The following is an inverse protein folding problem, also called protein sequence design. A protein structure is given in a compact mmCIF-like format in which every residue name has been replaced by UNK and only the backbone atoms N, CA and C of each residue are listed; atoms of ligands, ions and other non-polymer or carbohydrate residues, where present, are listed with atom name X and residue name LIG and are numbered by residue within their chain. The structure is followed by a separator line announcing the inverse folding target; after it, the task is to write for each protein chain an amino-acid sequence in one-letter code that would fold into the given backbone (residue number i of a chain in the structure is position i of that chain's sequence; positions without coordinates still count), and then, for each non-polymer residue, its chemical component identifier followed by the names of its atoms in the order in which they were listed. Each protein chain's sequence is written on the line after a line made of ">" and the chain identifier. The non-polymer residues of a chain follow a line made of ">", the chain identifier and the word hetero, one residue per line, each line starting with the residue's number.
data_IF_832032085754
#
_entry.id   IF_832032085754
#
_cell.length_a   1.000
_cell.length_b   1.000
_cell.length_c   1.000
_cell.angle_alpha   90.00
_cell.angle_beta   90.00
_cell.angle_gamma   90.00
#
_symmetry.space_group_name_H-M   'P 1'
#
loop_
_entity.id
_entity.type
_entity.pdbx_description
1 polymer ?
#
# COMPACT_ATOMS: atom_id res chain seq x y z
N UNK A 1 5.02 7.88 7.11
CA UNK A 1 5.14 7.78 5.18
C UNK A 1 3.79 7.89 5.49
N UNK A 2 3.05 8.50 4.35
CA UNK A 2 1.55 8.30 3.71
C UNK A 2 1.48 7.30 2.90
N UNK A 3 0.17 6.54 3.24
CA UNK A 3 -0.05 5.47 2.51
C UNK A 3 -1.73 5.62 1.73
N UNK A 4 -2.41 4.82 0.78
CA UNK A 4 -3.49 5.05 0.36
C UNK A 4 -3.93 3.49 -0.18
N UNK A 5 -5.16 2.91 0.26
CA UNK A 5 -5.63 1.48 0.03
C UNK A 5 -6.79 1.50 -1.57
N UNK A 6 -6.45 1.23 -1.31
CA UNK A 6 -7.48 0.90 -3.24
C UNK A 6 -8.29 -0.46 -3.29
N UNK A 7 -9.17 -0.18 -4.13
CA UNK A 7 -9.86 -1.44 -4.72
C UNK A 7 -10.25 -1.20 -6.33
N UNK A 8 -9.89 -2.09 -6.79
CA UNK A 8 -10.11 -1.99 -8.52
C UNK A 8 -11.95 -2.27 -8.71
N UNK A 9 -12.72 -1.62 -9.17
CA UNK A 9 -13.80 -1.82 -9.65
C UNK A 9 -13.87 -2.57 -11.02
N UNK A 10 -13.81 -3.92 -11.64
CA UNK A 10 -13.68 -4.75 -12.76
C UNK A 10 -14.61 -4.23 -13.87
N UNK A 11 -15.82 -3.60 -13.09
CA UNK A 11 -16.77 -3.08 -14.38
C UNK A 11 -15.93 -1.87 -15.20
N UNK A 12 -15.65 -1.19 -14.19
CA UNK A 12 -15.71 0.51 -14.46
C UNK A 12 -13.89 0.92 -14.50
N UNK A 13 -13.10 -0.50 -14.37
CA UNK A 13 -11.58 -0.12 -15.05
C UNK A 13 -11.24 1.20 -13.76
N UNK A 14 -11.70 1.56 -12.90
CA UNK A 14 -11.47 2.61 -11.66
C UNK A 14 -10.82 2.14 -10.72
N UNK A 15 -9.97 2.53 -9.53
CA UNK A 15 -9.66 2.46 -8.26
C UNK A 15 -10.36 3.35 -7.78
N UNK A 16 -11.02 2.82 -6.77
CA UNK A 16 -11.54 3.06 -5.47
C UNK A 16 -11.01 3.47 -4.32
N UNK A 17 -11.17 4.60 -3.40
CA UNK A 17 -10.31 4.53 -2.72
C UNK A 17 -11.21 4.03 -1.39
N UNK A 18 -10.34 3.05 -0.71
CA UNK A 18 -10.64 2.76 0.47
C UNK A 18 -10.24 3.39 1.83
N UNK A 19 -9.07 3.54 2.21
CA UNK A 19 -8.96 4.39 3.32
C UNK A 19 -7.11 5.19 2.81
N UNK A 20 -6.90 6.16 3.54
CA UNK A 20 -5.77 6.65 3.76
C UNK A 20 -5.09 6.38 5.36
N UNK A 21 -3.87 6.52 5.30
CA UNK A 21 -3.15 5.91 6.53
C UNK A 21 -1.31 6.80 6.13
N UNK A 22 -1.58 6.65 7.87
CA UNK A 22 0.31 6.96 7.94
C UNK A 22 0.87 5.95 8.85
N UNK A 23 1.87 5.75 8.36
CA UNK A 23 2.92 4.76 9.07
C UNK A 23 3.47 5.09 10.37
N UNK A 24 3.29 4.27 11.53
CA UNK A 24 3.75 4.93 12.84
C UNK A 24 4.99 4.77 12.79
N UNK A 25 5.47 4.40 14.00
CA UNK A 25 7.19 4.80 14.25
C UNK A 25 8.05 3.54 13.91
N UNK A 26 7.27 2.28 14.11
CA UNK A 26 7.74 0.93 13.80
C UNK A 26 7.47 0.80 12.13
N UNK A 27 6.97 1.78 11.28
CA UNK A 27 6.58 1.65 9.92
C UNK A 27 5.45 0.62 9.45
N UNK A 28 4.46 0.66 10.58
CA UNK A 28 3.57 0.10 10.64
C UNK A 28 2.17 0.75 10.48
N UNK A 29 0.95 0.73 9.40
CA UNK A 29 -0.36 0.72 9.48
C UNK A 29 -1.45 -0.20 9.27
N UNK A 30 -1.47 0.11 10.56
CA UNK A 30 -2.82 -0.94 11.59
C UNK A 30 -4.04 -0.40 11.08
N UNK A 31 -4.71 -1.05 11.02
CA UNK A 31 -6.58 -0.81 10.49
C UNK A 31 -7.03 -0.43 9.50
N UNK A 32 -6.27 -1.05 8.14
CA UNK A 32 -6.14 -0.65 6.61
C UNK A 32 -7.54 -0.91 6.14
N UNK A 33 -7.82 -2.06 6.51
CA UNK A 33 -9.42 -2.68 6.19
C UNK A 33 -9.66 -3.57 6.99
N UNK A 34 -11.31 -3.77 7.37
CA UNK A 34 -11.79 -4.40 8.40
C UNK A 34 -12.14 -5.76 7.93
N UNK A 35 -12.10 -6.75 8.62
CA UNK A 35 -12.05 -8.07 7.97
C UNK A 35 -13.49 -8.34 6.98
N UNK A 36 -14.90 -7.24 7.46
CA UNK A 36 -16.04 -7.61 6.79
C UNK A 36 -15.95 -6.62 5.28
N UNK A 37 -14.84 -5.58 5.37
CA UNK A 37 -14.87 -5.14 3.94
C UNK A 37 -13.90 -5.42 3.07
N UNK A 38 -12.61 -6.63 3.82
CA UNK A 38 -12.12 -7.28 2.94
C UNK A 38 -12.41 -8.23 2.96
N UNK A 39 -12.22 -8.47 0.59
CA UNK A 39 -13.50 -9.23 -0.27
C UNK A 39 -12.29 -9.76 -0.83
N UNK A 40 -12.45 -10.99 -1.94
CA UNK A 40 -11.70 -11.28 -3.11
C UNK A 40 -12.09 -10.49 -3.67
N UNK A 41 -10.91 -9.75 -4.88
CA UNK A 41 -10.81 -8.55 -5.60
C UNK A 41 -9.31 -8.22 -5.61
N UNK A 42 -9.14 -7.29 -6.36
CA UNK A 42 -7.78 -6.65 -6.84
C UNK A 42 -7.70 -5.18 -6.28
N UNK A 43 -6.51 -5.21 -5.67
CA UNK A 43 -6.30 -3.77 -4.60
C UNK A 43 -5.29 -3.54 -4.84
N UNK A 44 -4.79 -2.24 -4.52
CA UNK A 44 -3.64 -1.27 -4.80
C UNK A 44 -3.44 -0.95 -3.51
N UNK A 45 -2.04 -0.73 -3.01
CA UNK A 45 -1.24 -0.19 -2.16
C UNK A 45 -0.59 1.39 -2.81
N UNK A 46 -0.85 1.94 -2.52
CA UNK A 46 -0.15 3.22 -2.87
C UNK A 46 0.88 3.80 -1.65
N UNK A 47 2.18 4.02 -2.05
CA UNK A 47 3.08 4.94 -0.97
C UNK A 47 3.66 5.86 -1.14
N UNK A 48 3.19 6.91 0.03
CA UNK A 48 4.10 8.56 -1.11
C UNK A 48 5.32 8.52 -0.98
N UNK A 49 6.01 7.69 -1.27
CA UNK A 49 7.48 7.83 -1.00
C UNK A 49 8.62 8.74 -0.97
N UNK A 50 8.18 10.05 -2.58
CA UNK A 50 8.98 10.90 -2.53
C UNK A 50 8.43 12.04 -1.34
N UNK A 51 7.29 11.96 -1.16
CA UNK A 51 7.33 12.97 0.33
C UNK A 51 7.74 12.34 1.70
N UNK A 52 7.68 11.58 1.52
CA UNK A 52 8.76 10.63 2.59
C UNK A 52 9.97 11.03 2.72
N UNK A 53 11.00 10.51 1.89
CA UNK A 53 12.05 11.24 1.77
C UNK A 53 12.69 12.71 1.36
N UNK A 54 11.53 13.77 1.14
CA UNK A 54 11.76 14.95 1.26
C UNK A 54 11.55 15.43 2.43
N UNK A 55 10.45 14.85 3.43
CA UNK A 55 10.51 14.91 5.03
C UNK A 55 11.93 14.61 5.26
N UNK A 56 12.34 14.31 5.07
CA UNK A 56 14.32 13.98 5.38
C UNK A 56 15.02 14.73 4.65
N UNK A 57 14.90 15.74 3.95
CA UNK A 57 15.73 16.20 2.85
C UNK A 57 16.95 15.99 2.02
N UNK A 58 15.81 14.67 1.37
CA UNK A 58 16.85 14.35 0.66
C UNK A 58 15.48 13.65 -0.76
N UNK A 59 16.24 13.56 -2.14
CA UNK A 59 15.57 13.06 -3.14
C UNK A 59 15.18 11.53 -3.08
N UNK A 60 14.12 11.76 -3.65
CA UNK A 60 13.68 9.64 -4.12
C UNK A 60 13.94 9.88 -5.09
N UNK A 61 14.15 8.85 -5.86
CA UNK A 61 14.27 8.26 -7.39
C UNK A 61 11.96 8.29 -8.09
N UNK A 62 11.75 7.84 -6.80
CA UNK A 62 10.45 7.51 -7.15
C UNK A 62 9.74 8.36 -5.89
N UNK A 63 8.07 9.03 -6.89
CA UNK A 63 7.63 10.25 -6.44
C UNK A 63 6.76 9.53 -5.50
N UNK A 64 5.83 8.27 -6.03
CA UNK A 64 5.65 7.38 -5.30
C UNK A 64 5.72 6.21 -5.83
N UNK A 65 5.26 4.77 -4.75
CA UNK A 65 5.08 3.43 -5.39
C UNK A 65 3.50 2.93 -4.91
N UNK A 66 3.22 2.36 -6.09
CA UNK A 66 2.13 1.62 -6.32
C UNK A 66 2.32 0.10 -6.39
N UNK A 67 2.09 -1.19 -5.02
CA UNK A 67 1.88 -2.39 -5.54
C UNK A 67 0.55 -2.47 -5.61
N UNK A 68 0.06 -3.19 -6.77
CA UNK A 68 -0.88 -4.16 -7.18
C UNK A 68 -1.50 -5.49 -6.89
N UNK A 69 -2.36 -5.48 -6.14
CA UNK A 69 -2.28 -6.94 -6.05
C UNK A 69 -3.40 -8.17 -5.96
N UNK A 70 -3.77 -9.36 -6.25
CA UNK A 70 -5.11 -9.77 -6.24
C UNK A 70 -5.10 -10.70 -4.29
N UNK A 71 -6.32 -10.43 -4.27
CA UNK A 71 -6.54 -11.51 -3.35
C UNK A 71 -8.20 -12.32 -3.52
N UNK A 72 -7.75 -13.70 -3.73
CA UNK A 72 -8.30 -14.49 -4.00
C UNK A 72 -9.35 -15.65 -2.55
N UNK A 73 -8.52 -15.42 -1.26
CA UNK A 73 -8.97 -15.89 0.02
C UNK A 73 -8.67 -14.65 0.91
N UNK A 74 -9.78 -14.43 1.83
CA UNK A 74 -9.65 -13.37 2.73
C UNK A 74 -9.54 -13.76 4.04
N UNK A 75 -9.65 -15.18 4.12
CA UNK A 75 -9.39 -15.89 5.52
C UNK A 75 -8.17 -15.62 5.75
N UNK A 76 -6.92 -15.47 4.63
CA UNK A 76 -5.75 -15.68 5.03
C UNK A 76 -5.30 -14.21 5.31
N UNK A 77 -4.48 -14.36 6.51
CA UNK A 77 -3.61 -12.94 6.78
C UNK A 77 -2.71 -12.36 5.73
N UNK A 78 -2.67 -11.20 5.56
CA UNK A 78 -1.51 -10.66 4.34
C UNK A 78 -0.57 -9.73 4.65
N UNK A 79 0.22 -9.60 4.87
CA UNK A 79 1.60 -9.05 4.85
C UNK A 79 2.60 -8.38 3.38
N UNK A 80 2.20 -7.53 3.61
CA UNK A 80 2.81 -6.25 1.98
C UNK A 80 3.57 -5.36 2.32
N UNK A 81 5.15 -5.65 2.67
CA UNK A 81 5.87 -4.53 3.18
C UNK A 81 6.26 -4.09 2.02
N UNK A 82 7.06 -2.87 1.95
CA UNK A 82 7.67 -2.24 0.84
C UNK A 82 9.16 -1.88 1.96
N UNK A 83 10.05 -2.47 1.16
CA UNK A 83 11.42 -2.47 1.54
C UNK A 83 11.88 -1.08 0.48
N UNK A 84 12.92 -0.11 1.27
CA UNK A 84 12.88 1.05 0.11
C UNK A 84 14.22 1.56 0.53
N UNK A 85 15.04 2.34 -0.62
CA UNK A 85 15.86 3.25 -0.39
C UNK A 85 15.69 4.39 -1.40
N UNK A 86 16.37 5.38 -1.67
CA UNK A 86 16.27 6.15 -2.40
C UNK A 86 16.05 5.94 -4.17
N UNK A 87 16.64 4.39 -4.67
CA UNK A 87 17.11 4.37 -5.52
C UNK A 87 16.74 3.00 -5.91
N UNK A 88 16.30 2.52 -5.02
CA UNK A 88 15.34 1.19 -5.02
C UNK A 88 14.37 0.49 -4.02
N UNK A 89 13.43 -0.07 -4.94
CA UNK A 89 12.59 -1.00 -3.73
C UNK A 89 12.41 -2.40 -3.67
N UNK A 90 11.49 -2.82 -2.85
CA UNK A 90 11.43 -4.20 -3.41
C UNK A 90 10.29 -4.84 -2.20
N UNK A 91 8.96 -5.89 -2.70
CA UNK A 91 7.94 -6.01 -1.68
C UNK A 91 8.19 -7.41 -2.23
N UNK A 92 7.42 -8.13 -0.92
CA UNK A 92 7.06 -9.61 -1.09
C UNK A 92 5.59 -9.68 -0.56
N UNK A 93 4.80 -11.35 -0.78
CA UNK A 93 3.54 -11.37 0.18
C UNK A 93 4.18 -12.29 1.10
N UNK A 94 4.01 -11.79 2.43
CA UNK A 94 3.96 -12.13 3.59
C UNK A 94 2.86 -13.05 4.21
N UNK A 95 2.70 -13.74 5.56
CA UNK A 95 1.83 -14.28 6.25
C UNK A 95 1.26 -13.56 6.84
#
# INVERSE_FOLDING_TARGET
>A
MAISLHRLDPQMTLWNLITVGTTNKDGRCPGLITSDAFTPGTYKMRFETGQYWESLEQDSFYPYVEIVFTITDADQKFHLPLLLSRYSYSTYRGS
#
